data_IF_139359472198
#
_entry.id   IF_139359472198
#
_cell.length_a   1.000
_cell.length_b   1.000
_cell.length_c   1.000
_cell.angle_alpha   90.00
_cell.angle_beta   90.00
_cell.angle_gamma   90.00
#
_symmetry.space_group_name_H-M   'P 1'
#
loop_
_entity.id
_entity.type
_entity.pdbx_description
1 polymer ?
#
# COMPACT_ATOMS: atom_id res chain seq x y z
N UNK A 1 0.26 -15.29 -5.86
CA UNK A 1 1.28 -15.07 -4.57
C UNK A 1 1.57 -13.67 -4.61
N UNK A 2 1.02 -12.63 -3.38
CA UNK A 2 1.19 -11.20 -3.91
C UNK A 2 2.24 -10.95 -3.56
N UNK A 3 3.00 -11.22 -2.55
CA UNK A 3 4.61 -11.05 -2.23
C UNK A 3 5.04 -12.56 -2.32
N UNK A 4 5.99 -12.96 -3.45
CA UNK A 4 6.57 -14.04 -4.05
C UNK A 4 7.96 -14.61 -4.05
N UNK A 5 8.07 -15.79 -3.69
CA UNK A 5 9.90 -16.11 -3.63
C UNK A 5 10.03 -15.65 -5.15
N UNK A 6 11.41 -15.98 -5.06
CA UNK A 6 12.67 -15.48 -6.90
C UNK A 6 12.22 -15.69 -7.67
N UNK A 7 11.43 -17.32 -7.94
CA UNK A 7 11.40 -17.96 -9.04
C UNK A 7 10.85 -17.14 -10.38
N UNK A 8 9.53 -16.51 -9.99
CA UNK A 8 8.87 -15.96 -11.10
C UNK A 8 8.82 -14.67 -11.48
N UNK A 9 10.22 -13.46 -11.02
CA UNK A 9 9.70 -12.13 -11.52
C UNK A 9 10.40 -11.99 -12.78
N UNK A 10 11.35 -12.95 -13.44
CA UNK A 10 11.59 -13.02 -14.52
C UNK A 10 11.44 -12.42 -15.95
N UNK A 11 9.73 -13.36 -15.92
CA UNK A 11 9.34 -12.76 -16.75
C UNK A 11 8.63 -11.47 -16.98
N UNK A 12 8.54 -10.54 -15.90
CA UNK A 12 7.79 -9.27 -15.66
C UNK A 12 9.26 -8.24 -15.42
N UNK A 13 10.55 -8.31 -15.70
CA UNK A 13 11.40 -7.49 -15.27
C UNK A 13 11.51 -6.61 -16.48
N UNK A 14 10.92 -6.25 -17.74
CA UNK A 14 10.20 -5.36 -18.51
C UNK A 14 9.19 -4.27 -18.27
N UNK A 15 8.30 -5.09 -17.56
CA UNK A 15 7.34 -3.92 -16.55
C UNK A 15 7.63 -3.67 -15.73
N UNK A 16 8.48 -3.85 -14.82
CA UNK A 16 9.41 -2.41 -13.80
C UNK A 16 9.86 -1.63 -14.65
N UNK A 17 11.09 -1.97 -15.74
CA UNK A 17 11.42 -0.58 -16.78
C UNK A 17 10.80 0.10 -16.81
N UNK A 18 9.66 -0.05 -17.37
CA UNK A 18 9.19 0.49 -17.80
C UNK A 18 8.15 1.68 -16.98
N UNK A 19 7.92 1.37 -15.88
CA UNK A 19 7.22 2.27 -15.09
C UNK A 19 7.84 3.22 -14.62
N UNK A 20 8.83 3.46 -14.30
CA UNK A 20 10.11 5.01 -14.24
C UNK A 20 10.58 4.96 -15.21
N UNK A 21 10.99 4.26 -16.06
CA UNK A 21 12.26 4.50 -17.36
C UNK A 21 13.35 4.74 -16.71
N UNK A 22 14.21 3.97 -16.01
CA UNK A 22 15.02 4.17 -15.26
C UNK A 22 16.12 4.39 -16.73
N UNK A 23 17.36 5.24 -16.71
CA UNK A 23 18.43 5.43 -17.65
C UNK A 23 19.38 4.41 -17.78
N UNK A 24 19.93 3.79 -17.03
CA UNK A 24 20.85 3.05 -16.83
C UNK A 24 20.64 2.30 -15.51
N UNK A 25 19.74 1.37 -15.55
CA UNK A 25 19.00 0.32 -14.16
C UNK A 25 20.21 -0.34 -14.27
N UNK A 26 20.41 -1.31 -12.89
CA UNK A 26 21.42 -2.28 -12.79
C UNK A 26 21.21 -3.49 -12.53
N UNK A 27 21.56 -4.40 -12.91
CA UNK A 27 20.87 -5.83 -13.11
C UNK A 27 20.09 -6.31 -12.38
N UNK A 28 18.77 -6.42 -12.81
CA UNK A 28 18.21 -6.86 -11.58
C UNK A 28 18.34 -8.09 -10.82
N UNK A 29 18.41 -9.28 -11.96
CA UNK A 29 19.19 -10.60 -10.83
C UNK A 29 19.97 -10.43 -9.72
N UNK A 30 21.04 -9.91 -10.68
CA UNK A 30 21.92 -9.32 -9.37
C UNK A 30 21.37 -8.37 -8.04
N UNK A 31 20.69 -7.86 -8.11
CA UNK A 31 19.81 -6.93 -7.34
C UNK A 31 19.15 -7.60 -6.36
N UNK A 32 18.09 -8.82 -7.14
CA UNK A 32 17.34 -9.67 -5.96
C UNK A 32 18.05 -10.84 -5.50
N UNK A 33 19.08 -11.50 -6.21
CA UNK A 33 20.44 -12.27 -5.33
C UNK A 33 20.55 -12.13 -4.01
N UNK A 34 20.93 -10.19 -4.07
CA UNK A 34 21.50 -9.78 -2.99
C UNK A 34 20.32 -9.13 -1.90
N UNK A 35 19.30 -9.47 -2.36
CA UNK A 35 17.97 -8.85 -2.01
C UNK A 35 17.91 -10.09 -0.28
N UNK A 36 17.61 -11.28 -1.40
CA UNK A 36 16.88 -12.38 -0.84
C UNK A 36 18.01 -13.01 0.40
N UNK A 37 19.34 -12.54 0.20
CA UNK A 37 20.42 -12.98 1.00
C UNK A 37 19.91 -12.13 2.14
N UNK A 38 19.34 -11.35 2.27
CA UNK A 38 19.23 -10.28 3.71
C UNK A 38 18.03 -9.74 4.25
N UNK A 39 16.57 -10.54 3.27
CA UNK A 39 15.20 -10.58 3.95
C UNK A 39 14.76 -12.10 4.07
N UNK A 40 13.38 -12.83 4.25
CA UNK A 40 13.13 -13.82 4.24
C UNK A 40 12.60 -14.03 3.04
N UNK A 41 13.02 -15.36 2.43
CA UNK A 41 12.17 -15.85 0.98
C UNK A 41 11.35 -16.92 1.23
N UNK A 42 10.76 -16.69 2.07
CA UNK A 42 9.44 -17.88 2.72
C UNK A 42 8.09 -16.84 2.03
N UNK A 43 7.22 -18.04 1.48
CA UNK A 43 6.11 -18.16 0.78
C UNK A 43 4.69 -17.40 2.61
N UNK A 44 4.76 -16.53 2.15
CA UNK A 44 3.69 -16.33 3.29
C UNK A 44 2.54 -15.90 2.63
N UNK A 45 1.28 -15.92 3.85
CA UNK A 45 -0.04 -15.82 3.34
C UNK A 45 -0.67 -17.26 2.82
N UNK A 46 0.28 -18.60 3.01
CA UNK A 46 -0.24 -19.51 2.41
C UNK A 46 -1.47 -20.55 3.26
N UNK A 47 -2.29 -19.56 4.45
CA UNK A 47 -2.63 -20.41 5.00
C UNK A 47 -4.57 -20.39 5.09
N UNK A 48 -4.47 -20.23 3.92
CA UNK A 48 -6.06 -20.09 3.27
C UNK A 48 -6.52 -21.51 3.31
N UNK A 49 -7.65 -21.37 4.25
CA UNK A 49 -8.75 -22.44 4.56
C UNK A 49 -10.03 -22.04 5.03
N UNK A 50 -10.73 -23.20 4.81
CA UNK A 50 -12.24 -22.75 4.94
C UNK A 50 -12.64 -22.59 5.95
N UNK A 51 -12.08 -22.80 7.26
CA UNK A 51 -12.29 -22.62 8.53
C UNK A 51 -11.46 -21.09 9.00
N UNK A 52 -10.43 -20.42 8.29
CA UNK A 52 -10.14 -19.01 8.27
C UNK A 52 -10.86 -18.11 8.18
N UNK A 53 -10.96 -17.28 9.39
CA UNK A 53 -11.38 -16.15 8.58
C UNK A 53 -10.91 -14.54 8.93
N UNK A 54 -10.35 -14.34 8.17
CA UNK A 54 -8.81 -13.19 8.40
C UNK A 54 -9.56 -11.70 8.03
N UNK A 55 -9.55 -10.98 9.10
CA UNK A 55 -10.22 -9.70 9.09
C UNK A 55 -9.24 -8.47 9.00
N UNK A 56 -9.08 -7.81 7.71
CA UNK A 56 -8.43 -6.66 7.55
C UNK A 56 -8.62 -4.82 7.31
N UNK A 57 -7.98 -4.18 8.05
CA UNK A 57 -8.40 -2.78 8.03
C UNK A 57 -7.42 -2.44 7.10
N UNK A 58 -8.06 -1.90 5.43
CA UNK A 58 -6.86 -0.79 5.31
C UNK A 58 -7.29 0.52 5.07
N UNK A 59 -6.12 1.18 5.71
CA UNK A 59 -6.31 2.62 6.21
C UNK A 59 -5.48 3.62 5.15
N UNK A 60 -6.07 4.13 4.40
CA UNK A 60 -5.28 5.34 3.45
C UNK A 60 -5.42 6.60 4.72
N UNK A 61 -4.93 7.82 3.87
CA UNK A 61 -4.41 8.98 4.10
C UNK A 61 -5.65 9.95 4.11
N UNK A 62 -6.64 10.03 3.58
CA UNK A 62 -7.74 10.93 3.60
C UNK A 62 -8.03 11.91 4.77
N UNK A 63 -8.35 12.51 4.95
CA UNK A 63 -8.71 13.47 5.96
C UNK A 63 -10.21 13.31 6.62
N UNK A 64 -10.90 12.63 5.40
CA UNK A 64 -12.47 12.02 5.83
C UNK A 64 -12.14 11.21 6.66
N UNK A 65 -11.00 10.68 7.91
CA UNK A 65 -10.65 10.45 9.13
C UNK A 65 -10.39 11.36 10.07
N UNK A 66 -10.97 12.65 10.01
CA UNK A 66 -10.82 13.05 11.27
C UNK A 66 -12.40 13.24 11.68
N UNK A 67 -12.30 13.62 13.17
CA UNK A 67 -13.16 13.09 13.95
C UNK A 67 -14.13 12.31 13.73
N UNK A 68 -13.74 11.21 12.91
CA UNK A 68 -14.69 9.91 12.44
C UNK A 68 -14.49 8.77 13.59
N UNK A 69 -13.54 8.53 14.50
CA UNK A 69 -13.74 7.96 16.11
C UNK A 69 -13.62 6.10 15.26
N UNK A 70 -13.11 5.72 14.00
CA UNK A 70 -13.17 4.26 13.50
C UNK A 70 -11.87 3.75 14.25
N UNK A 71 -10.82 4.32 14.85
CA UNK A 71 -9.66 4.36 15.42
C UNK A 71 -9.75 2.79 16.46
N UNK A 72 -10.68 2.54 17.24
CA UNK A 72 -11.37 1.48 18.04
C UNK A 72 -11.53 0.16 17.03
N UNK A 73 -12.51 0.61 16.04
CA UNK A 73 -13.54 -0.80 15.14
C UNK A 73 -11.73 -1.03 13.82
N UNK A 74 -10.68 0.28 13.32
CA UNK A 74 -10.12 -0.26 12.69
C UNK A 74 -8.78 -1.18 13.35
N UNK A 75 -8.55 -1.22 14.63
CA UNK A 75 -7.56 -2.07 15.50
C UNK A 75 -8.47 -3.19 15.95
N UNK A 76 -9.89 -3.45 15.13
CA UNK A 76 -10.45 -4.75 15.86
C UNK A 76 -9.86 -5.94 14.67
N UNK A 77 -9.84 -5.60 13.91
CA UNK A 77 -8.97 -6.62 12.13
C UNK A 77 -7.98 -7.33 12.95
N UNK A 78 -7.70 -8.37 12.11
CA UNK A 78 -6.59 -8.88 12.55
C UNK A 78 -5.10 -8.25 12.17
N UNK A 79 -5.20 -8.28 10.52
CA UNK A 79 -4.43 -6.87 10.39
C UNK A 79 -5.07 -5.63 9.79
N UNK A 80 -4.20 -4.74 10.18
CA UNK A 80 -4.52 -3.31 9.89
C UNK A 80 -3.30 -2.85 8.73
N UNK A 81 -3.64 -2.36 8.12
CA UNK A 81 -2.87 -2.37 6.44
C UNK A 81 -2.56 -0.94 6.69
N UNK A 82 -1.48 -0.35 6.59
CA UNK A 82 -1.14 1.34 6.49
C UNK A 82 -0.57 1.54 5.21
N UNK A 83 -0.42 2.79 4.84
CA UNK A 83 0.77 3.22 3.85
C UNK A 83 1.32 4.49 3.73
N UNK A 84 2.62 4.76 3.14
CA UNK A 84 3.31 6.17 3.39
C UNK A 84 3.70 6.89 4.43
N UNK A 85 2.89 8.14 4.67
CA UNK A 85 3.88 8.77 6.22
C UNK A 85 2.55 8.92 6.99
N UNK A 86 1.31 8.79 6.91
CA UNK A 86 0.04 8.81 7.94
C UNK A 86 0.44 8.69 9.28
N UNK A 87 0.28 9.39 10.05
CA UNK A 87 1.22 9.08 11.42
C UNK A 87 -0.45 8.45 12.14
N UNK A 88 -0.55 7.47 13.07
CA UNK A 88 -1.19 7.59 13.89
C UNK A 88 -0.81 8.16 15.23
N UNK A 89 0.20 9.10 15.90
CA UNK A 89 0.34 9.31 16.93
C UNK A 89 -0.63 10.80 16.68
N UNK A 90 -1.01 10.77 17.80
CA UNK A 90 -2.24 12.02 18.38
C UNK A 90 -3.67 11.85 17.59
N UNK A 91 -4.03 10.85 16.25
CA UNK A 91 -5.44 10.87 15.92
C UNK A 91 -5.47 9.35 16.04
N UNK A 92 -5.32 8.31 17.28
CA UNK A 92 -5.70 7.25 17.50
C UNK A 92 -7.32 6.89 18.07
N UNK A 93 -7.63 8.00 18.47
CA UNK A 93 -9.27 7.70 18.56
C UNK A 93 -10.24 7.50 16.75
N UNK A 94 -9.03 8.18 15.68
CA UNK A 94 -10.20 8.34 14.45
C UNK A 94 -9.07 7.15 13.61
N UNK A 95 -7.95 7.21 13.69
CA UNK A 95 -7.05 6.09 12.64
C UNK A 95 -6.74 4.77 13.66
N UNK A 96 -7.08 4.68 14.72
CA UNK A 96 -6.23 3.25 15.46
C UNK A 96 -5.05 3.48 16.08
N UNK A 97 -4.19 2.47 16.95
CA UNK A 97 -2.40 2.72 17.26
C UNK A 97 -2.32 1.24 16.33
N UNK A 98 -2.94 0.19 15.83
CA UNK A 98 -2.75 -1.13 15.41
C UNK A 98 -1.76 -0.92 14.18
N UNK A 99 -1.11 -1.34 14.06
CA UNK A 99 -0.29 -1.58 12.67
C UNK A 99 0.15 -2.83 12.09
N UNK A 100 0.12 -3.85 11.51
CA UNK A 100 0.73 -5.01 11.06
C UNK A 100 1.65 -4.98 9.95
N UNK A 101 0.90 -4.27 8.69
CA UNK A 101 1.64 -4.11 7.90
C UNK A 101 1.62 -2.89 6.84
N UNK A 102 3.12 -2.29 6.46
CA UNK A 102 3.01 -0.86 6.10
C UNK A 102 3.64 -0.78 4.74
N UNK A 103 2.85 -0.60 3.53
CA UNK A 103 3.06 -0.35 2.70
C UNK A 103 3.88 1.17 1.94
N UNK A 104 5.10 0.56 1.33
CA UNK A 104 5.79 1.71 1.44
C UNK A 104 6.72 1.76 0.03
N UNK A 105 7.46 2.63 -0.50
CA UNK A 105 8.92 2.90 -1.43
C UNK A 105 9.62 3.92 -1.01
N UNK A 106 10.44 4.07 -1.16
CA UNK A 106 11.83 4.96 -0.99
C UNK A 106 11.40 6.67 -0.55
N UNK A 107 10.49 6.65 -1.65
CA UNK A 107 9.86 8.84 -1.34
C UNK A 107 9.17 8.39 -0.23
N UNK A 108 8.57 7.83 -0.14
CA UNK A 108 7.66 7.89 1.31
C UNK A 108 7.63 6.72 2.52
N UNK A 109 8.59 6.59 2.53
CA UNK A 109 9.33 5.78 3.40
C UNK A 109 9.23 6.21 5.33
N UNK A 110 8.58 5.77 6.21
CA UNK A 110 8.42 5.97 7.39
C UNK A 110 9.65 4.67 8.16
N UNK A 111 9.89 4.90 9.75
CA UNK A 111 10.60 4.40 10.50
C UNK A 111 9.33 3.27 11.19
N UNK A 112 9.07 2.06 11.19
CA UNK A 112 8.78 1.25 11.45
C UNK A 112 8.91 0.59 13.02
N UNK A 113 7.81 -0.02 13.58
CA UNK A 113 8.16 -0.61 15.02
C UNK A 113 8.26 -2.03 14.68
N UNK A 114 9.41 -2.48 15.42
CA UNK A 114 9.71 -4.40 15.61
C UNK A 114 8.43 -5.06 15.28
N UNK A 115 7.08 -5.05 14.66
CA UNK A 115 6.00 -5.68 15.06
C UNK A 115 5.89 -5.45 13.77
N UNK A 116 5.72 -4.57 13.02
CA UNK A 116 4.81 -3.90 12.01
C UNK A 116 5.51 -4.98 10.58
N UNK A 117 5.25 -5.42 9.58
CA UNK A 117 5.77 -5.99 8.25
C UNK A 117 6.04 -4.68 7.44
N UNK A 118 7.10 -5.12 6.88
CA UNK A 118 7.50 -3.79 5.88
C UNK A 118 7.19 -4.23 4.57
N UNK A 119 6.21 -3.79 3.75
CA UNK A 119 5.79 -4.02 2.44
C UNK A 119 6.51 -2.92 0.92
N UNK A 120 7.54 -3.67 1.03
CA UNK A 120 8.61 -2.36 -0.19
C UNK A 120 7.51 -2.57 -1.90
N UNK A 121 6.89 -1.58 -2.18
CA UNK A 121 6.52 -1.71 -3.42
C UNK A 121 7.45 -0.80 -4.33
N UNK A 122 7.87 -1.82 -5.35
CA UNK A 122 9.25 -1.33 -6.15
C UNK A 122 8.74 -1.10 -7.39
N UNK A 123 9.03 0.10 -8.12
CA UNK A 123 8.01 0.82 -8.86
C UNK A 123 9.32 0.83 -9.72
N UNK A 124 10.81 0.96 -9.61
CA UNK A 124 12.19 0.55 -9.84
C UNK A 124 12.87 -0.08 -9.79
N UNK A 125 14.35 -0.37 -10.13
CA UNK A 125 15.13 -1.23 -9.32
C UNK A 125 15.94 -0.65 -8.79
N UNK A 126 16.06 0.43 -8.70
CA UNK A 126 16.68 1.54 -7.91
C UNK A 126 16.07 1.03 -6.50
N UNK A 127 14.62 0.96 -6.62
CA UNK A 127 14.18 0.79 -4.83
C UNK A 127 14.45 -0.47 -4.11
N UNK A 128 14.95 -1.60 -5.25
CA UNK A 128 15.34 -2.70 -4.46
C UNK A 128 17.12 -2.81 -3.98
N UNK A 129 17.24 -1.84 -4.67
CA UNK A 129 18.55 -1.44 -4.00
C UNK A 129 19.04 -0.57 -2.60
N UNK A 130 17.78 0.24 -2.71
CA UNK A 130 17.59 1.28 -1.67
C UNK A 130 17.15 0.44 -0.47
N UNK A 131 15.96 -0.45 -0.45
CA UNK A 131 16.18 -1.76 0.90
C UNK A 131 17.29 -2.35 1.56
N UNK A 132 17.88 -2.54 0.42
CA UNK A 132 19.33 -3.41 0.93
C UNK A 132 20.20 -2.05 1.45
N UNK A 133 20.33 -1.23 0.96
CA UNK A 133 21.20 0.47 1.05
C UNK A 133 20.44 0.54 2.72
N UNK A 134 19.05 0.83 2.98
CA UNK A 134 18.78 1.82 3.82
C UNK A 134 18.87 0.36 5.44
N UNK A 135 18.59 -0.76 5.33
CA UNK A 135 19.06 -1.54 6.20
C UNK A 135 20.33 -2.02 6.46
N UNK A 136 21.09 -1.56 5.90
CA UNK A 136 22.60 -2.09 5.58
C UNK A 136 23.86 -0.66 5.51
N UNK A 137 24.02 -0.18 4.62
CA UNK A 137 25.15 0.59 4.72
C UNK A 137 24.74 2.05 4.69
N UNK A 138 23.55 2.44 4.31
CA UNK A 138 22.52 3.83 4.09
C UNK A 138 23.79 4.77 2.70
N UNK A 139 23.92 4.01 1.70
CA UNK A 139 24.70 4.64 0.89
C UNK A 139 23.45 5.23 0.09
N UNK A 140 22.50 4.87 0.00
CA UNK A 140 21.34 5.42 -1.42
C UNK A 140 20.60 6.08 -0.43
N UNK A 141 20.71 7.75 -0.59
CA UNK A 141 19.75 9.00 -0.18
C UNK A 141 19.30 10.17 -0.45
N UNK A 142 19.48 9.67 -1.97
CA UNK A 142 18.83 10.11 -3.24
C UNK A 142 18.03 9.08 -4.17
N UNK A 143 16.91 9.20 -4.97
CA UNK A 143 16.51 8.89 -5.74
C UNK A 143 16.54 10.31 -7.17
N UNK A 144 14.85 10.29 -7.52
CA UNK A 144 14.86 12.18 -8.35
C UNK A 144 14.29 12.60 -7.21
N UNK A 145 13.97 12.30 -6.16
CA UNK A 145 14.06 13.01 -4.53
C UNK A 145 14.87 12.76 -3.60
N UNK A 146 15.37 13.43 -2.60
CA UNK A 146 15.86 12.91 -1.24
C UNK A 146 14.82 11.99 -0.88
N UNK A 147 15.47 10.93 -0.15
CA UNK A 147 15.29 9.86 0.68
C UNK A 147 16.17 9.58 1.27
N UNK A 148 15.05 8.59 2.70
CA UNK A 148 16.00 8.11 3.84
C UNK A 148 17.10 7.60 3.46
N UNK A 149 18.21 7.66 3.91
CA UNK A 149 19.21 7.10 3.80
C UNK A 149 19.12 5.38 4.36
N UNK A 150 18.61 5.72 5.91
CA UNK A 150 18.46 4.42 6.87
C UNK A 150 16.95 4.25 7.31
N UNK A 151 16.12 3.23 7.84
CA UNK A 151 15.19 2.80 7.86
C UNK A 151 14.80 2.29 9.37
N UNK A 152 14.79 2.27 10.20
CA UNK A 152 14.20 1.60 11.34
C UNK A 152 13.37 0.58 10.93
N UNK A 153 13.37 -0.82 10.51
CA UNK A 153 12.56 -1.86 10.40
C UNK A 153 12.94 -3.12 10.65
N UNK A 154 12.40 -4.20 11.08
CA UNK A 154 12.54 -5.35 11.60
C UNK A 154 12.82 -6.40 10.38
N UNK A 155 14.32 -6.39 9.76
CA UNK A 155 14.80 -7.32 8.82
C UNK A 155 14.27 -8.85 8.11
N UNK A 156 13.40 -9.07 9.63
CA UNK A 156 13.01 -10.47 9.35
C UNK A 156 11.49 -10.47 9.30
N UNK A 157 11.11 -9.36 8.86
CA UNK A 157 9.42 -8.70 8.61
C UNK A 157 9.50 -7.69 7.12
N UNK A 158 10.77 -7.96 6.21
CA UNK A 158 10.58 -7.12 5.27
C UNK A 158 9.82 -8.17 4.19
N UNK A 159 9.30 -7.26 3.41
CA UNK A 159 8.77 -8.25 2.22
C UNK A 159 8.65 -7.18 0.70
N UNK A 160 8.44 -7.94 -0.22
CA UNK A 160 8.13 -7.38 -1.42
C UNK A 160 7.08 -7.59 -2.24
N UNK A 161 6.45 -6.58 -2.65
CA UNK A 161 5.35 -6.23 -3.28
C UNK A 161 6.01 -6.75 -4.24
N UNK A 162 5.20 -8.01 -5.13
CA UNK A 162 5.21 -8.91 -6.75
C UNK A 162 5.31 -7.96 -7.79
N UNK A 163 5.53 -7.58 -8.64
CA UNK A 163 5.95 -6.60 -9.87
C UNK A 163 5.18 -7.18 -10.57
N UNK A 164 5.14 -8.63 -10.73
CA UNK A 164 3.96 -9.74 -11.77
C UNK A 164 2.47 -9.17 -11.18
N UNK A 165 2.42 -9.16 -9.86
CA UNK A 165 0.83 -8.45 -9.36
C UNK A 165 0.77 -6.89 -9.14
N UNK A 166 1.54 -6.09 -9.28
CA UNK A 166 1.35 -4.77 -9.91
C UNK A 166 1.02 -4.86 -11.12
N UNK A 167 1.62 -5.47 -12.19
CA UNK A 167 1.41 -5.27 -13.41
C UNK A 167 -0.21 -6.23 -13.50
N UNK A 168 -0.70 -6.96 -13.16
CA UNK A 168 -2.01 -7.92 -13.02
C UNK A 168 -2.63 -6.83 -12.37
N UNK A 169 -2.66 -6.25 -11.24
CA UNK A 169 -3.53 -4.84 -10.80
C UNK A 169 -3.77 -3.78 -11.97
N UNK A 170 -2.65 -3.21 -12.51
CA UNK A 170 -2.69 -2.36 -13.61
C UNK A 170 -3.00 -2.86 -14.71
N UNK A 171 -3.55 -3.94 -15.49
CA UNK A 171 -4.03 -4.56 -16.58
C UNK A 171 -5.59 -5.01 -16.31
N UNK A 172 -6.06 -5.68 -15.23
CA UNK A 172 -6.89 -6.59 -15.13
C UNK A 172 -7.84 -5.54 -13.89
N UNK A 173 -7.11 -4.81 -13.20
CA UNK A 173 -8.33 -3.75 -12.23
C UNK A 173 -8.40 -2.92 -13.11
N UNK A 174 -7.11 -1.96 -13.22
CA UNK A 174 -7.32 -0.81 -14.14
C UNK A 174 -7.59 -0.70 -15.59
N UNK A 175 -7.62 -1.62 -16.18
CA UNK A 175 -7.58 -1.94 -17.95
C UNK A 175 -7.07 -1.02 -18.37
N UNK A 176 -5.44 -0.79 -17.85
CA UNK A 176 -4.36 0.10 -18.50
C UNK A 176 -4.49 1.68 -17.94
N UNK A 177 -5.76 2.08 -17.63
CA UNK A 177 -6.03 3.48 -17.13
C UNK A 177 -4.80 4.57 -15.62
N UNK A 178 -4.69 5.47 -16.56
CA UNK A 178 -3.26 5.79 -15.61
C UNK A 178 -2.14 5.63 -16.40
N UNK A 179 -1.28 5.89 -15.41
CA UNK A 179 0.44 5.23 -15.97
C UNK A 179 0.77 3.47 -14.66
N UNK A 180 1.00 3.84 -13.52
CA UNK A 180 0.49 3.02 -12.71
C UNK A 180 -0.48 2.84 -11.21
N UNK A 181 -0.78 1.94 -10.85
CA UNK A 181 -2.04 2.08 -9.67
C UNK A 181 -1.04 2.87 -8.41
N UNK A 182 -2.01 3.46 -7.63
CA UNK A 182 -1.75 4.28 -6.52
C UNK A 182 -1.48 3.83 -5.14
N UNK A 183 -0.58 3.67 -4.48
CA UNK A 183 -0.18 2.57 -3.42
C UNK A 183 -1.29 2.70 -2.55
N UNK A 184 -2.64 3.49 -2.80
CA UNK A 184 -3.70 3.00 -2.05
C UNK A 184 -4.43 1.87 -2.37
N UNK A 185 -4.68 1.75 -3.75
CA UNK A 185 -4.76 0.89 -4.38
C UNK A 185 -4.52 -0.68 -4.45
N UNK A 186 -2.85 -0.25 -4.79
CA UNK A 186 -1.98 -1.21 -4.40
C UNK A 186 -2.38 -2.06 -2.89
N UNK A 187 -2.41 -1.27 -2.21
CA UNK A 187 -3.00 -1.52 -0.23
C UNK A 187 -4.57 -2.28 -0.68
N UNK A 188 -5.56 -1.23 -1.12
CA UNK A 188 -6.56 -2.54 -1.41
C UNK A 188 -6.39 -3.80 -1.86
N UNK A 189 -5.59 -3.56 -2.86
CA UNK A 189 -5.65 -5.40 -3.74
C UNK A 189 -4.60 -6.27 -2.88
N UNK A 190 -3.61 -5.75 -2.34
CA UNK A 190 -2.81 -6.54 -1.51
C UNK A 190 -4.40 -7.37 -0.30
N UNK A 191 -5.11 -6.30 0.09
CA UNK A 191 -5.60 -7.17 1.16
C UNK A 191 -6.85 -7.56 1.03
N UNK A 192 -7.03 -7.57 -0.47
CA UNK A 192 -8.48 -8.64 -0.90
C UNK A 192 -7.83 -10.27 -1.26
N UNK A 193 -6.39 -9.91 -1.60
CA UNK A 193 -5.80 -11.14 -1.97
C UNK A 193 -5.68 -12.09 -0.96
N UNK A 194 -5.25 -11.40 0.25
CA UNK A 194 -4.71 -12.33 1.72
C UNK A 194 -5.79 -12.05 3.05
N UNK A 195 -6.73 -11.18 2.94
CA UNK A 195 -7.94 -11.29 3.95
C UNK A 195 -9.15 -12.16 3.33
N UNK A 196 -9.93 -12.61 4.21
CA UNK A 196 -10.97 -12.69 4.12
C UNK A 196 -12.15 -11.90 3.62
N UNK A 197 -11.86 -11.32 4.61
CA UNK A 197 -12.96 -9.73 4.88
C UNK A 197 -12.28 -8.11 4.75
N UNK A 198 -12.41 -7.24 3.86
CA UNK A 198 -11.47 -6.06 4.09
C UNK A 198 -12.64 -5.16 4.67
N UNK A 199 -12.45 -4.29 5.46
CA UNK A 199 -12.88 -2.59 5.74
C UNK A 199 -11.79 -1.67 5.03
N UNK A 200 -12.01 -0.62 4.64
CA UNK A 200 -11.72 0.25 4.15
C UNK A 200 -12.21 1.48 4.05
N UNK A 201 -10.73 2.42 4.62
CA UNK A 201 -11.55 3.85 5.90
C UNK A 201 -10.25 4.79 4.95
N UNK A 202 -10.37 5.87 4.98
CA UNK A 202 -9.49 7.04 4.73
C UNK A 202 -9.40 6.71 2.85
N UNK A 203 -10.11 6.71 2.26
CA UNK A 203 -9.92 6.85 0.61
C UNK A 203 -11.00 7.40 0.09
N UNK A 204 -10.99 8.34 -0.75
CA UNK A 204 -11.87 9.12 -1.40
C UNK A 204 -11.79 10.56 -0.93
N UNK A 205 -12.42 11.69 -1.17
CA UNK A 205 -12.59 13.39 -0.51
C UNK A 205 -13.66 12.91 0.69
N UNK A 206 -13.33 14.29 1.14
CA UNK A 206 -14.35 14.42 2.32
C UNK A 206 -15.46 14.51 1.71
N UNK A 207 -17.28 14.66 2.81
CA UNK A 207 -18.01 14.99 2.50
C UNK A 207 -18.09 16.59 2.16
N UNK A 208 -17.40 17.41 1.74
CA UNK A 208 -16.89 18.76 0.94
C UNK A 208 -16.52 18.56 -0.23
N UNK A 209 -16.29 17.00 -0.53
CA UNK A 209 -15.15 17.31 -1.69
C UNK A 209 -13.81 17.22 -1.86
N UNK A 210 -13.75 17.63 -0.75
CA UNK A 210 -11.90 17.67 -0.56
C UNK A 210 -11.25 16.74 -0.15
N UNK A 211 -10.03 17.01 -1.07
CA UNK A 211 -8.52 15.86 -0.78
C UNK A 211 -7.74 16.52 -0.08
N UNK A 212 -8.06 15.85 1.08
CA UNK A 212 -7.29 17.01 2.09
C UNK A 212 -6.35 15.68 2.54
N UNK A 213 -4.92 15.45 2.92
CA UNK A 213 -4.20 14.77 3.64
C UNK A 213 -4.86 14.67 5.69
N UNK A 214 -4.86 13.73 6.15
CA UNK A 214 -5.19 13.72 7.13
C UNK A 214 -4.25 14.60 8.31
N UNK A 215 -2.86 14.73 7.92
CA UNK A 215 -1.90 15.60 8.41
C UNK A 215 -2.34 17.25 8.45
N UNK A 216 -3.41 18.02 7.64
CA UNK A 216 -3.70 19.11 7.17
C UNK A 216 -2.44 20.09 7.00
N UNK A 217 -1.59 19.78 6.07
CA UNK A 217 -0.78 20.51 5.46
C UNK A 217 -1.11 20.96 4.10
N UNK A 218 -1.23 21.40 4.08
CA UNK A 218 -1.64 22.33 2.17
C UNK A 218 -0.16 21.70 1.67
N UNK A 219 0.03 20.19 1.28
CA UNK A 219 0.77 20.45 0.20
C UNK A 219 0.32 20.32 -0.64
N UNK A 220 0.72 21.77 -1.03
CA UNK A 220 0.08 21.69 -2.59
C UNK A 220 0.73 20.67 -3.60
N UNK A 221 0.15 19.64 -3.29
CA UNK A 221 0.08 19.50 -5.46
C UNK A 221 -0.58 20.65 -5.80
N UNK A 222 0.41 20.92 -6.45
CA UNK A 222 0.09 22.88 -6.86
C UNK A 222 -0.74 21.61 -7.91
N UNK A 223 -1.45 22.62 -8.41
CA UNK A 223 -2.55 22.67 -9.66
C UNK A 223 -2.07 22.82 -10.80
N UNK A 224 -1.21 21.44 -10.83
CA UNK A 224 -1.02 20.44 -12.39
C UNK A 224 -1.79 20.03 -13.00
N UNK A 225 -3.07 20.15 -13.21
CA UNK A 225 -3.40 19.86 -14.63
C UNK A 225 -3.46 18.55 -14.83
N UNK A 226 -2.49 17.66 -14.06
CA UNK A 226 -2.26 16.60 -14.80
C UNK A 226 -3.41 15.42 -14.61
N UNK A 227 -4.44 15.79 -15.20
CA UNK A 227 -5.67 15.68 -15.58
C UNK A 227 -6.07 13.88 -15.69
N UNK A 228 -4.59 13.37 -15.97
CA UNK A 228 -4.32 11.83 -15.75
C UNK A 228 -4.65 10.96 -13.73
N UNK A 229 -3.77 12.17 -13.19
CA UNK A 229 -3.32 11.34 -11.83
C UNK A 229 -5.31 11.61 -11.60
N UNK A 230 -6.05 12.83 -11.33
CA UNK A 230 -6.94 13.14 -10.68
C UNK A 230 -8.07 11.99 -11.40
N UNK A 231 -8.00 11.68 -12.78
CA UNK A 231 -8.68 10.64 -13.44
C UNK A 231 -8.63 9.15 -12.97
N UNK A 232 -7.82 9.03 -12.53
CA UNK A 232 -6.99 7.80 -12.19
C UNK A 232 -7.77 7.98 -10.68
N UNK A 233 -7.86 8.71 -9.72
CA UNK A 233 -8.17 8.92 -8.58
C UNK A 233 -9.50 8.52 -8.47
N UNK A 234 -10.07 9.05 -8.99
CA UNK A 234 -11.72 8.35 -9.78
C UNK A 234 -11.69 7.73 -10.13
N UNK A 235 -11.17 7.02 -10.71
CA UNK A 235 -11.35 5.37 -11.72
C UNK A 235 -10.96 4.24 -10.46
N UNK A 236 -10.08 4.57 -9.83
CA UNK A 236 -9.80 3.53 -8.59
C UNK A 236 -10.57 3.75 -7.56
N UNK A 237 -11.18 4.79 -6.55
CA UNK A 237 -12.55 5.32 -6.26
C UNK A 237 -13.63 4.62 -6.68
N UNK A 238 -13.89 5.00 -8.05
CA UNK A 238 -15.08 3.80 -8.36
C UNK A 238 -14.90 2.39 -8.62
N UNK A 239 -13.54 1.55 -9.01
CA UNK A 239 -13.64 0.32 -8.68
C UNK A 239 -13.99 -0.39 -7.17
N UNK A 240 -13.78 0.91 -5.97
CA UNK A 240 -13.55 0.75 -4.71
C UNK A 240 -15.19 0.76 -4.09
N UNK A 241 -15.91 1.69 -5.16
CA UNK A 241 -17.13 1.50 -4.95
C UNK A 241 -18.04 -0.30 -5.52
N UNK A 242 -17.75 -0.54 -6.46
CA UNK A 242 -18.10 -1.01 -6.76
C UNK A 242 -18.01 -2.06 -6.34
N UNK A 243 -16.57 -2.81 -6.12
CA UNK A 243 -16.18 -4.21 -4.88
C UNK A 243 -17.46 -3.76 -3.61
N UNK A 244 -17.54 -2.42 -3.14
CA UNK A 244 -18.22 -2.29 -2.04
C UNK A 244 -19.91 -2.56 -1.85
N UNK A 245 -20.03 -2.81 -3.13
CA UNK A 245 -21.92 -2.81 -3.44
C UNK A 245 -21.63 -4.17 -3.92
N UNK A 246 -21.16 -4.73 -4.47
CA UNK A 246 -20.76 -6.28 -5.04
C UNK A 246 -21.13 -7.18 -3.60
N UNK A 247 -20.22 -6.42 -2.68
CA UNK A 247 -20.08 -7.52 -1.45
C UNK A 247 -21.51 -6.71 -0.20
N UNK A 248 -21.93 -5.88 -0.35
CA UNK A 248 -22.96 -5.04 0.71
C UNK A 248 -24.51 -6.72 0.34
N UNK A 249 -24.53 -6.85 -0.99
CA UNK A 249 -25.49 -8.25 -1.22
C UNK A 249 -25.48 -9.20 -0.71
N UNK A 250 -24.25 -9.70 0.07
CA UNK A 250 -23.94 -10.66 0.88
C UNK A 250 -24.00 -10.52 1.98
N UNK A 251 -24.09 -8.99 2.84
CA UNK A 251 -23.70 -9.00 4.83
C UNK A 251 -25.00 -8.87 4.73
N UNK A 252 -25.91 -9.07 5.04
CA UNK A 252 -27.03 -8.37 5.89
C UNK A 252 -26.71 -8.56 7.19
N UNK A 253 -25.76 -7.63 7.46
CA UNK A 253 -26.17 -6.58 9.03
C UNK A 253 -25.59 -5.32 9.17
N UNK A 254 -26.16 -4.44 9.19
CA UNK A 254 -26.37 -2.99 9.23
C UNK A 254 -25.37 -2.67 10.53
N UNK A 255 -24.29 -1.80 10.63
CA UNK A 255 -24.07 -1.16 11.68
C UNK A 255 -24.47 0.15 11.05
N UNK A 256 -25.62 0.81 11.17
CA UNK A 256 -25.10 2.65 10.95
C UNK A 256 -24.16 3.29 11.27
N UNK A 257 -23.11 3.43 10.35
CA UNK A 257 -22.08 4.20 10.62
C UNK A 257 -22.19 5.67 10.01
N UNK A 258 -23.29 6.53 10.50
CA UNK A 258 -23.21 7.89 10.08
C UNK A 258 -21.89 8.67 10.09
N UNK A 259 -21.66 8.87 8.96
CA UNK A 259 -20.52 10.04 8.68
C UNK A 259 -19.13 9.18 8.47
N UNK A 260 -18.59 8.45 7.19
CA UNK A 260 -17.88 8.34 6.30
C UNK A 260 -17.76 6.91 5.79
N UNK A 261 -17.34 7.04 4.47
CA UNK A 261 -17.59 6.00 3.63
C UNK A 261 -16.70 5.37 4.17
N UNK A 262 -16.95 4.15 5.75
CA UNK A 262 -16.52 2.84 5.85
C UNK A 262 -17.13 1.44 5.24
N UNK A 263 -16.42 0.85 4.12
CA UNK A 263 -17.14 -0.03 3.69
C UNK A 263 -16.41 -1.28 3.20
N UNK A 264 -17.45 -2.38 3.50
CA UNK A 264 -16.56 -3.95 3.57
C UNK A 264 -16.81 -4.36 2.07
N UNK A 265 -15.63 -4.88 2.01
CA UNK A 265 -14.93 -5.27 0.34
C UNK A 265 -14.83 -6.43 0.53
#
# INVERSE_FOLDING_TARGET
MVAAPFRHWREHATFLQWLQAERNPSNLTIVLDRLFQLIPDEELYVDAHPDRCRTCSVVGNSGNLRESRYGSYIDSSDFVIRMNQAPTQGFENDVGFKTTHHLMYPESATDLDNSTSLILIPFKTLDLEWIISSLTTGNISKTYVPVRSRVKANKGKVLIYNPSFLKYVYDSWLEGHGRYPSTGFLSLMFAVHICDEVNVFGFGADHDGNWAPLLGGITCWEEHSDTQVSMMEDYEYNITLLLADKHRSCSIEEAELTHGISTKV
#
